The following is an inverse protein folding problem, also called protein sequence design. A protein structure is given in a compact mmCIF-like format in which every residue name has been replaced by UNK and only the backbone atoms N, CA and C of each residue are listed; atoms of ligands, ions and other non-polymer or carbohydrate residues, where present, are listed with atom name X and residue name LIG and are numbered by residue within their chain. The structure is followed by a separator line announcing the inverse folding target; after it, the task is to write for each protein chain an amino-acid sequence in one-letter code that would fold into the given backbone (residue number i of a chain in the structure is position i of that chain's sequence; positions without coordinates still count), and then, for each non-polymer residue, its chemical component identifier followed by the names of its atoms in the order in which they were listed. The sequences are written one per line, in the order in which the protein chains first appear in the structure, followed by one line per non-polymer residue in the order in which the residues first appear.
data_IF_206902632641
#
_entry.id   IF_206902632641
#
_cell.length_a   1.000
_cell.length_b   1.000
_cell.length_c   1.000
_cell.angle_alpha   90.00
_cell.angle_beta   90.00
_cell.angle_gamma   90.00
#
_symmetry.space_group_name_H-M   'P 1'
#
loop_
_entity.id
_entity.type
_entity.pdbx_description
1 polymer ?
#
# COMPACT_ATOMS: atom_id res chain seq x y z
N UNK A 1 8.14 56.11 -17.36
CA UNK A 1 7.52 55.33 -15.83
C UNK A 1 8.98 56.05 -14.97
N UNK A 2 8.46 56.25 -13.94
CA UNK A 2 9.42 57.09 -12.54
C UNK A 2 10.07 55.44 -12.27
N UNK A 3 11.28 55.79 -11.73
CA UNK A 3 12.34 55.09 -11.72
C UNK A 3 11.80 53.65 -9.88
N UNK A 4 10.75 55.12 -9.27
CA UNK A 4 10.69 54.30 -7.75
C UNK A 4 9.49 53.04 -8.79
N UNK A 5 8.40 53.33 -9.41
CA UNK A 5 7.45 52.28 -10.19
C UNK A 5 7.97 51.18 -10.92
N UNK A 6 9.15 51.05 -11.17
CA UNK A 6 10.03 50.11 -12.12
C UNK A 6 10.82 49.41 -11.29
N UNK A 7 11.17 49.66 -9.79
CA UNK A 7 11.70 49.33 -8.46
C UNK A 7 11.05 48.33 -8.01
N UNK A 8 9.55 49.14 -7.72
CA UNK A 8 8.63 47.89 -7.47
C UNK A 8 7.97 46.96 -8.42
N UNK A 9 7.89 47.33 -9.04
CA UNK A 9 7.36 46.11 -10.28
C UNK A 9 8.07 45.17 -10.36
N UNK A 10 9.50 45.66 -10.56
CA UNK A 10 10.65 44.03 -10.56
C UNK A 10 10.67 43.56 -9.20
N UNK A 11 10.95 44.18 -8.26
CA UNK A 11 10.62 43.35 -6.95
C UNK A 11 9.23 42.46 -6.97
N UNK A 12 8.03 42.92 -7.34
CA UNK A 12 7.11 42.21 -7.53
C UNK A 12 7.11 41.26 -8.19
N UNK A 13 7.78 41.13 -9.59
CA UNK A 13 8.12 40.39 -10.49
C UNK A 13 8.61 38.99 -9.76
N UNK A 14 10.08 39.51 -9.31
CA UNK A 14 10.94 38.84 -8.18
C UNK A 14 10.80 37.51 -7.36
N UNK A 15 9.44 38.30 -6.75
CA UNK A 15 8.74 37.95 -5.60
C UNK A 15 7.58 36.68 -6.01
N UNK A 16 7.00 36.52 -7.56
CA UNK A 16 6.24 36.14 -7.64
C UNK A 16 6.48 35.03 -8.42
N UNK A 17 7.50 35.14 -9.26
CA UNK A 17 8.70 34.33 -10.20
C UNK A 17 9.41 33.54 -9.00
N UNK A 18 9.68 33.70 -7.92
CA UNK A 18 10.52 32.92 -7.02
C UNK A 18 9.24 31.60 -5.91
N UNK A 19 8.27 32.28 -5.63
CA UNK A 19 6.87 31.67 -5.05
C UNK A 19 6.62 30.75 -5.58
N UNK A 20 6.34 31.23 -7.45
CA UNK A 20 6.12 29.77 -8.56
C UNK A 20 6.61 29.38 -8.73
N UNK A 21 8.29 29.09 -8.84
CA UNK A 21 9.24 28.59 -8.58
C UNK A 21 9.53 27.30 -7.65
N UNK A 22 9.16 27.97 -5.88
CA UNK A 22 9.28 27.10 -4.97
C UNK A 22 8.01 26.16 -4.94
N UNK A 23 7.03 26.78 -5.23
CA UNK A 23 5.41 25.66 -5.66
C UNK A 23 5.50 24.66 -6.85
N UNK A 24 6.23 24.73 -7.51
CA UNK A 24 6.32 23.84 -9.00
C UNK A 24 7.50 22.66 -8.00
N UNK A 25 8.48 23.16 -7.21
CA UNK A 25 9.54 22.23 -6.58
C UNK A 25 9.22 21.40 -5.57
N UNK A 26 8.00 21.97 -4.85
CA UNK A 26 7.43 20.98 -4.04
C UNK A 26 6.47 20.26 -4.39
N UNK A 27 5.80 20.74 -5.65
CA UNK A 27 5.01 19.94 -6.41
C UNK A 27 5.50 18.40 -6.68
N UNK A 28 6.74 19.02 -7.82
CA UNK A 28 7.43 17.95 -7.94
C UNK A 28 7.80 16.84 -7.36
N UNK A 29 8.40 17.09 -6.07
CA UNK A 29 9.44 16.66 -5.21
C UNK A 29 8.24 15.61 -4.20
N UNK A 30 6.67 16.40 -4.01
CA UNK A 30 5.27 15.95 -3.58
C UNK A 30 5.45 14.76 -4.18
N UNK A 31 4.81 14.96 -5.69
CA UNK A 31 4.98 14.37 -7.31
C UNK A 31 6.03 13.07 -7.31
N UNK A 32 6.92 12.85 -7.50
CA UNK A 32 8.16 12.07 -7.17
C UNK A 32 8.18 10.94 -6.19
N UNK A 33 7.73 11.65 -4.55
CA UNK A 33 8.13 10.88 -4.05
C UNK A 33 6.85 9.48 -3.43
N UNK A 34 5.15 10.63 -3.97
CA UNK A 34 4.22 9.49 -4.21
C UNK A 34 4.41 8.81 -5.05
N UNK A 35 5.14 8.72 -6.40
CA UNK A 35 4.93 7.83 -7.04
C UNK A 35 6.21 6.81 -6.64
N UNK A 36 7.02 6.98 -6.18
CA UNK A 36 8.07 5.91 -5.97
C UNK A 36 7.80 5.11 -4.38
N UNK A 37 7.08 5.73 -3.67
CA UNK A 37 6.61 4.97 -2.15
C UNK A 37 5.74 3.67 -1.82
N UNK A 38 5.60 2.58 -1.46
CA UNK A 38 5.47 1.40 -1.29
C UNK A 38 4.63 2.35 -0.72
N UNK A 39 3.30 1.67 0.07
CA UNK A 39 2.40 1.65 0.76
C UNK A 39 3.16 1.47 2.32
N UNK A 40 3.64 0.39 2.11
CA UNK A 40 4.33 0.22 3.44
C UNK A 40 5.44 -0.26 2.99
N UNK A 41 6.38 0.47 4.33
CA UNK A 41 7.69 -0.24 3.92
C UNK A 41 8.10 -1.24 4.98
N UNK A 42 9.27 -2.17 4.49
CA UNK A 42 9.79 -3.00 5.66
C UNK A 42 8.69 -4.18 5.93
N UNK A 43 7.74 -3.83 4.79
CA UNK A 43 6.51 -5.19 5.23
C UNK A 43 6.40 -6.39 4.82
N UNK A 44 6.35 -7.21 5.95
CA UNK A 44 6.35 -9.01 5.62
C UNK A 44 4.70 -9.38 5.58
N UNK A 45 4.41 -9.86 5.37
CA UNK A 45 3.06 -11.03 5.51
C UNK A 45 3.39 -12.63 5.80
N UNK A 46 2.58 -12.95 7.08
CA UNK A 46 2.91 -14.20 7.57
C UNK A 46 1.18 -14.92 7.54
N UNK A 47 1.30 -16.12 7.40
CA UNK A 47 0.39 -17.12 7.86
C UNK A 47 0.38 -17.57 9.21
N UNK A 48 -0.19 -17.33 9.72
CA UNK A 48 -0.37 -17.36 11.64
C UNK A 48 -0.97 -18.80 11.75
N UNK A 49 -1.51 -19.56 10.78
CA UNK A 49 -2.52 -20.87 11.25
C UNK A 49 -1.76 -22.01 10.39
N UNK A 50 -1.73 -23.52 10.81
CA UNK A 50 -2.18 -24.00 9.80
C UNK A 50 -3.54 -24.88 9.40
N UNK A 51 -4.26 -23.91 8.46
CA UNK A 51 -5.15 -23.95 8.26
C UNK A 51 -5.79 -25.81 7.69
N UNK A 52 -7.19 -26.28 8.39
CA UNK A 52 -7.30 -27.24 7.41
C UNK A 52 -8.36 -27.34 6.26
N UNK A 53 -8.71 -28.16 5.31
CA UNK A 53 -9.56 -27.95 4.52
C UNK A 53 -10.81 -27.36 4.61
N UNK A 54 -11.09 -26.49 3.97
CA UNK A 54 -12.40 -25.64 4.60
C UNK A 54 -12.51 -24.71 5.44
N UNK A 55 -11.45 -24.78 6.11
CA UNK A 55 -11.44 -23.31 7.17
C UNK A 55 -10.63 -22.24 6.67
N UNK A 56 -10.36 -20.97 7.60
CA UNK A 56 -9.47 -20.09 7.30
C UNK A 56 -8.30 -19.86 7.52
N UNK A 57 -7.33 -19.31 6.17
CA UNK A 57 -6.30 -18.88 6.36
C UNK A 57 -6.34 -17.08 7.14
N UNK A 58 -5.65 -17.75 7.90
CA UNK A 58 -5.25 -15.93 9.25
C UNK A 58 -3.71 -15.79 8.37
N UNK A 59 -4.08 -13.97 7.75
CA UNK A 59 -2.61 -13.53 7.38
C UNK A 59 -2.00 -12.36 8.80
N UNK A 60 -1.32 -12.21 9.27
CA UNK A 60 -0.94 -11.14 9.23
C UNK A 60 0.33 -10.21 8.83
N UNK A 61 -0.06 -8.54 8.41
CA UNK A 61 0.48 -7.73 8.01
C UNK A 61 1.70 -6.56 8.81
N UNK A 62 2.83 -7.13 8.93
CA UNK A 62 3.75 -6.35 9.92
C UNK A 62 4.18 -5.37 8.87
N UNK A 63 4.10 -3.55 9.38
CA UNK A 63 5.35 -2.93 8.80
C UNK A 63 4.58 -1.27 8.75
N UNK A 64 5.51 -0.36 8.39
CA UNK A 64 5.70 0.82 8.46
C UNK A 64 4.75 1.72 7.60
N UNK A 65 3.78 1.84 7.46
CA UNK A 65 2.95 2.90 6.56
C UNK A 65 3.38 4.43 6.35
N UNK A 66 3.77 4.96 4.94
CA UNK A 66 3.66 6.09 4.76
C UNK A 66 2.83 7.14 4.12
N UNK A 67 1.57 6.44 3.77
CA UNK A 67 0.44 7.55 3.48
C UNK A 67 -0.71 6.70 4.06
N UNK A 68 -1.57 7.84 3.87
CA UNK A 68 -2.89 7.49 4.18
C UNK A 68 -3.77 6.60 2.37
N UNK A 69 -3.80 5.43 2.94
CA UNK A 69 -4.37 4.74 1.99
C UNK A 69 -5.13 3.61 2.59
N UNK A 70 -6.03 3.46 1.66
CA UNK A 70 -7.55 2.49 2.00
C UNK A 70 -7.57 1.45 1.07
N UNK A 71 -7.37 -0.10 1.66
CA UNK A 71 -7.41 -0.90 0.98
C UNK A 71 -8.46 -1.61 0.13
N UNK A 72 -8.47 -2.06 -0.95
CA UNK A 72 -9.81 -1.69 -1.75
C UNK A 72 -10.05 -3.20 -2.01
N UNK A 73 -8.89 -3.74 -2.76
CA UNK A 73 -9.03 -5.12 -3.04
C UNK A 73 -7.37 -6.00 -2.54
N UNK A 74 -7.97 -7.45 -1.79
CA UNK A 74 -6.80 -8.16 -1.80
C UNK A 74 -6.93 -9.61 -2.98
N UNK A 75 -6.35 -9.47 -3.70
CA UNK A 75 -5.88 -10.90 -4.63
C UNK A 75 -4.71 -11.89 -4.02
N UNK A 76 -4.74 -13.66 -4.43
CA UNK A 76 -3.79 -14.13 -3.94
C UNK A 76 -3.69 -15.36 -4.75
N UNK A 77 -2.51 -15.50 -5.69
CA UNK A 77 -2.33 -16.74 -6.15
C UNK A 77 -1.38 -17.88 -5.16
N UNK A 78 -1.92 -18.59 -4.92
CA UNK A 78 -1.18 -19.91 -4.30
C UNK A 78 -0.95 -21.19 -5.39
N UNK A 79 0.28 -21.47 -5.39
CA UNK A 79 1.10 -22.48 -6.16
C UNK A 79 1.91 -23.48 -5.15
N UNK A 80 1.53 -24.20 -5.61
CA UNK A 80 1.64 -26.44 -4.65
C UNK A 80 2.89 -26.49 -5.58
N UNK A 81 4.57 -26.56 -5.32
CA UNK A 81 5.55 -27.06 -5.47
C UNK A 81 5.54 -28.18 -6.14
N UNK A 82 4.61 -29.19 -5.38
CA UNK A 82 5.04 -30.30 -5.39
C UNK A 82 4.06 -31.19 -6.94
N UNK A 83 2.80 -30.75 -6.55
CA UNK A 83 1.54 -31.01 -7.78
C UNK A 83 1.99 -30.00 -8.97
N UNK A 84 2.40 -29.04 -8.60
CA UNK A 84 2.11 -28.17 -10.43
C UNK A 84 0.98 -26.84 -10.14
N UNK A 85 -0.43 -27.60 -8.99
CA UNK A 85 -1.80 -27.03 -9.09
C UNK A 85 -1.50 -25.63 -8.41
N UNK A 86 -2.29 -24.74 -9.08
CA UNK A 86 -2.45 -23.62 -8.82
C UNK A 86 -4.07 -22.62 -8.32
N UNK A 87 -4.04 -22.36 -7.45
CA UNK A 87 -5.54 -21.37 -6.46
C UNK A 87 -4.84 -19.96 -6.88
N UNK A 88 -6.53 -19.48 -7.00
CA UNK A 88 -6.65 -18.18 -7.09
C UNK A 88 -7.65 -17.96 -6.63
N UNK A 89 -7.77 -16.75 -5.65
CA UNK A 89 -8.64 -16.77 -4.36
C UNK A 89 -8.73 -15.02 -4.34
N UNK A 90 -9.80 -14.08 -4.47
CA UNK A 90 -9.81 -12.63 -4.56
C UNK A 90 -10.76 -12.43 -3.58
N UNK A 91 -10.48 -11.55 -2.90
CA UNK A 91 -11.01 -11.17 -1.38
C UNK A 91 -11.62 -9.73 -1.56
N UNK A 92 -13.19 -9.56 -2.37
CA UNK A 92 -12.93 -8.08 -2.26
C UNK A 92 -14.47 -7.94 -1.03
N UNK A 93 -13.19 -7.32 -0.57
CA UNK A 93 -13.99 -6.75 1.07
C UNK A 93 -13.30 -5.04 1.12
N UNK A 94 -13.75 -4.18 0.93
CA UNK A 94 -13.55 -3.15 1.50
C UNK A 94 -12.89 -2.90 2.74
N UNK A 95 -11.66 -3.07 3.04
CA UNK A 95 -11.67 -3.03 4.40
C UNK A 95 -10.86 -1.98 4.60
N UNK A 96 -11.40 -1.05 5.04
CA UNK A 96 -11.19 0.22 5.59
C UNK A 96 -10.26 0.34 6.57
N UNK A 97 -9.16 0.10 6.47
CA UNK A 97 -7.93 0.00 7.20
C UNK A 97 -8.35 1.53 8.02
N UNK A 98 -8.87 1.82 8.95
CA UNK A 98 -9.43 2.38 9.81
C UNK A 98 -7.88 3.47 9.84
N UNK A 99 -8.87 5.14 10.18
CA UNK A 99 -7.35 5.81 10.26
C UNK A 99 -6.76 5.62 12.11
N UNK A 100 -7.91 4.99 12.21
CA UNK A 100 -7.67 5.42 14.07
C UNK A 100 -6.53 4.04 14.61
N UNK A 101 -6.29 3.30 13.48
CA UNK A 101 -5.31 2.51 13.46
C UNK A 101 -4.03 3.15 12.87
N UNK A 102 -3.85 4.58 12.67
CA UNK A 102 -3.07 5.18 12.83
C UNK A 102 -2.35 5.90 13.79
N UNK A 103 -3.17 5.61 14.96
CA UNK A 103 -2.73 6.34 16.15
C UNK A 103 -0.87 6.37 16.45
N UNK A 104 -0.60 7.18 15.65
CA UNK A 104 0.10 7.79 17.09
C UNK A 104 1.32 7.23 17.85
N UNK A 105 1.60 6.03 17.25
CA UNK A 105 3.29 6.04 17.62
C UNK A 105 3.95 6.85 16.26
N UNK A 106 4.91 7.37 16.48
CA UNK A 106 5.92 8.35 15.33
C UNK A 106 6.55 7.07 14.50
N UNK A 107 6.28 6.21 14.56
CA UNK A 107 6.90 4.61 14.34
C UNK A 107 5.53 4.28 13.46
N UNK A 108 4.88 4.76 12.74
CA UNK A 108 4.17 4.18 11.78
C UNK A 108 3.82 2.49 11.32
N UNK A 109 3.76 1.58 12.83
CA UNK A 109 4.33 0.21 12.88
C UNK A 109 2.35 -0.30 12.77
N UNK A 110 1.60 -1.03 11.71
CA UNK A 110 1.07 -1.54 11.33
C UNK A 110 0.91 -3.22 11.10
N UNK A 111 0.07 -3.29 12.16
CA UNK A 111 -0.09 -4.68 12.60
C UNK A 111 -1.53 -4.96 12.33
N UNK A 112 -1.85 -5.85 11.18
CA UNK A 112 -2.95 -5.83 10.93
C UNK A 112 -3.41 -7.45 10.40
N UNK A 113 -4.57 -7.36 10.69
CA UNK A 113 -4.48 -9.05 10.48
C UNK A 113 -5.88 -9.63 9.95
N UNK A 114 -6.00 -10.32 8.86
CA UNK A 114 -7.57 -10.53 8.34
C UNK A 114 -7.27 -12.38 7.79
N UNK A 115 -8.53 -13.18 7.52
CA UNK A 115 -8.96 -14.25 7.74
C UNK A 115 -9.41 -14.65 5.93
N UNK A 116 -9.16 -15.26 5.29
CA UNK A 116 -9.48 -15.73 4.21
C UNK A 116 -9.71 -17.14 4.15
N UNK A 117 -10.90 -17.61 3.54
CA UNK A 117 -11.72 -19.20 3.42
C UNK A 117 -10.13 -19.68 2.63
N UNK A 118 -10.23 -21.06 2.94
CA UNK A 118 -9.52 -22.01 2.23
C UNK A 118 -9.72 -21.84 1.10
N UNK A 119 -9.46 -21.90 -0.31
CA UNK A 119 -10.49 -22.19 -1.73
C UNK A 119 -10.69 -23.70 -1.48
N UNK A 120 -11.86 -23.89 -2.11
CA UNK A 120 -12.37 -25.28 -2.94
C UNK A 120 -11.39 -25.83 -3.85
N UNK A 121 -10.97 -27.49 -2.99
CA UNK A 121 -10.76 -28.18 -3.36
C UNK A 121 -9.01 -28.04 -3.14
N UNK A 122 -8.44 -27.07 -2.49
CA UNK A 122 -7.47 -26.83 -1.95
C UNK A 122 -7.41 -27.67 -0.98
N UNK A 123 -6.04 -28.57 -1.69
CA UNK A 123 -5.85 -30.41 -0.39
C UNK A 123 -4.83 -29.56 0.64
N UNK A 124 -4.59 -30.85 1.69
CA UNK A 124 -3.50 -30.64 1.99
C UNK A 124 -1.97 -30.72 1.17
N UNK A 125 -1.26 -29.85 1.78
CA UNK A 125 0.25 -29.60 1.35
C UNK A 125 0.67 -28.30 1.53
N UNK A 126 1.85 -28.16 0.97
CA UNK A 126 2.70 -26.73 0.86
C UNK A 126 2.85 -26.17 -0.26
N UNK A 127 2.32 -24.49 -0.05
CA UNK A 127 1.76 -23.96 -0.63
C UNK A 127 2.65 -22.88 -0.91
N UNK A 128 3.19 -22.39 -2.00
CA UNK A 128 3.57 -20.67 -1.77
C UNK A 128 2.87 -19.82 -2.44
N UNK A 129 2.58 -18.58 -1.65
CA UNK A 129 1.49 -17.45 -1.89
C UNK A 129 1.88 -16.29 -2.34
N UNK A 130 1.50 -16.04 -2.96
CA UNK A 130 2.03 -14.38 -3.81
C UNK A 130 0.69 -13.56 -3.68
N UNK A 131 0.57 -12.70 -3.16
CA UNK A 131 -0.42 -11.66 -2.51
C UNK A 131 -0.37 -10.28 -3.14
N UNK A 132 -1.44 -9.57 -3.72
CA UNK A 132 -1.59 -8.39 -4.32
C UNK A 132 -2.90 -7.54 -3.99
N UNK A 133 -2.49 -6.62 -2.96
CA UNK A 133 -2.76 -5.42 -2.26
C UNK A 133 -3.43 -4.31 -2.89
N UNK A 134 -4.47 -3.90 -3.01
CA UNK A 134 -4.39 -2.55 -4.20
C UNK A 134 -5.27 -1.79 -3.41
N UNK A 135 -4.69 -0.53 -3.17
CA UNK A 135 -5.07 0.25 -2.15
C UNK A 135 -5.38 1.89 -2.80
N UNK A 136 -6.54 2.69 -2.58
CA UNK A 136 -6.46 4.04 -3.20
C UNK A 136 -5.64 4.97 -1.97
N UNK A 137 -4.81 5.47 -2.39
CA UNK A 137 -4.09 6.53 -1.40
C UNK A 137 -4.22 7.88 -1.85
N UNK A 138 -4.14 8.75 -0.73
CA UNK A 138 -4.66 10.02 -1.20
C UNK A 138 -3.13 10.64 -0.24
N UNK A 139 -2.63 11.48 -1.16
CA UNK A 139 -1.95 12.64 -0.19
C UNK A 139 -1.72 13.80 -1.12
N UNK A 140 -1.95 14.83 -0.37
CA UNK A 140 -2.73 16.11 -0.43
C UNK A 140 -3.71 16.25 -1.73
N UNK A 141 -3.04 16.57 -2.95
CA UNK A 141 -4.30 17.04 -4.43
C UNK A 141 -4.12 15.44 -4.95
N UNK A 142 -3.89 14.69 -4.71
CA UNK A 142 -3.50 13.49 -5.50
C UNK A 142 -4.43 12.07 -4.80
N UNK A 143 -4.98 11.35 -6.03
CA UNK A 143 -5.28 9.78 -5.59
C UNK A 143 -5.18 9.40 -6.34
N UNK A 144 -4.49 8.02 -6.28
CA UNK A 144 -3.68 6.92 -6.66
C UNK A 144 -4.67 5.80 -6.32
N UNK A 145 -4.37 4.60 -7.34
CA UNK A 145 -4.04 3.52 -6.93
C UNK A 145 -3.05 3.17 -6.68
N UNK A 146 -2.44 2.31 -6.15
CA UNK A 146 -1.43 1.86 -6.22
C UNK A 146 -1.65 -0.36 -5.56
N UNK A 147 -0.67 -0.59 -6.44
CA UNK A 147 -0.67 -2.60 -5.98
C UNK A 147 0.70 -2.62 -5.20
N UNK A 148 0.31 -3.36 -3.94
CA UNK A 148 1.40 -3.44 -3.53
C UNK A 148 1.35 -4.95 -3.57
N UNK A 149 2.47 -5.72 -3.72
CA UNK A 149 3.12 -7.47 -4.00
C UNK A 149 3.96 -7.80 -2.95
N UNK A 150 3.49 -9.28 -2.43
CA UNK A 150 3.90 -9.93 -1.50
C UNK A 150 4.42 -11.52 -1.87
N UNK A 151 5.48 -11.30 -1.98
CA UNK A 151 5.71 -12.83 -2.49
C UNK A 151 6.09 -14.23 -1.84
N UNK A 152 5.93 -15.04 -1.69
CA UNK A 152 7.07 -15.74 -1.30
C UNK A 152 6.73 -16.19 0.44
N UNK A 153 5.29 -16.20 0.38
CA UNK A 153 4.64 -16.44 1.50
C UNK A 153 4.22 -18.14 1.52
N UNK A 154 4.81 -18.68 2.76
CA UNK A 154 4.51 -20.24 3.24
C UNK A 154 2.95 -20.62 3.40
N UNK A 155 2.48 -21.42 2.92
CA UNK A 155 1.34 -21.47 3.72
C UNK A 155 1.38 -23.66 3.82
N UNK A 156 1.34 -23.93 4.88
CA UNK A 156 0.63 -25.41 5.09
C UNK A 156 -0.38 -25.56 4.98
N UNK A 157 -1.44 -25.81 4.49
CA UNK A 157 -2.58 -26.97 4.86
C UNK A 157 -2.63 -28.32 5.37
N UNK A 158 -2.98 -28.73 6.16
CA UNK A 158 -3.29 -30.40 7.08
C UNK A 158 -4.27 -30.98 6.59
#
# INVERSE_FOLDING_TARGET
MNDKTYRILKAATNIISGLSMATLIVLGVSFASFNNAFVFNNAGIAVTNNPVTGSQINFILEGSRRHECTLTRVHSDAYNDETGEKFEFDFARKIYIRSDDYLGSDTGIVDHQWAMPVPDGMGPGVYRVTLYSEFDCVYLLFQRNKVQMFDDIALIIE
#
